data_IF_445057935749
#
_entry.id   IF_445057935749
#
_cell.length_a   1.000
_cell.length_b   1.000
_cell.length_c   1.000
_cell.angle_alpha   90.00
_cell.angle_beta   90.00
_cell.angle_gamma   90.00
#
_symmetry.space_group_name_H-M   'P 1'
#
loop_
_entity.id
_entity.type
_entity.pdbx_description
1 polymer ?
#
# COMPACT_ATOMS: atom_id res chain seq x y z
N UNK A 1 0.73 50.46 -52.69
CA UNK A 1 0.27 48.76 -52.73
C UNK A 1 1.00 48.20 -51.31
N UNK A 2 0.04 47.87 -50.38
CA UNK A 2 -1.16 47.44 -50.09
C UNK A 2 -0.77 45.62 -50.03
N UNK A 3 -1.00 45.57 -48.58
CA UNK A 3 -1.13 44.12 -48.37
C UNK A 3 -0.84 44.02 -46.70
N UNK A 4 -2.00 44.47 -45.63
CA UNK A 4 -1.59 44.27 -44.53
C UNK A 4 -2.36 42.97 -44.37
N UNK A 5 -1.37 41.71 -43.85
CA UNK A 5 -2.17 40.84 -43.64
C UNK A 5 -2.94 40.83 -42.16
N UNK A 6 -4.27 41.17 -42.22
CA UNK A 6 -5.11 41.48 -41.12
C UNK A 6 -4.85 39.95 -40.48
N UNK A 7 -4.63 39.48 -39.17
CA UNK A 7 -4.83 38.76 -38.27
C UNK A 7 -5.81 38.33 -37.62
N UNK A 8 -7.09 37.51 -38.44
CA UNK A 8 -8.37 37.12 -38.00
C UNK A 8 -8.33 36.78 -36.35
N UNK A 9 -9.79 37.93 -36.17
CA UNK A 9 -9.72 37.32 -34.73
C UNK A 9 -10.92 36.24 -34.77
N UNK A 10 -9.66 35.24 -33.88
CA UNK A 10 -10.49 33.82 -33.75
C UNK A 10 -11.78 33.75 -32.95
N UNK A 11 -12.90 33.74 -33.49
CA UNK A 11 -14.06 33.95 -32.76
C UNK A 11 -14.21 33.22 -31.67
N UNK A 12 -14.68 33.96 -30.39
CA UNK A 12 -15.56 32.76 -29.24
C UNK A 12 -16.20 31.98 -29.46
N UNK A 13 -15.96 31.11 -29.26
CA UNK A 13 -16.54 29.78 -29.80
C UNK A 13 -15.87 27.76 -29.33
N UNK A 14 -14.76 28.21 -28.28
CA UNK A 14 -14.22 26.83 -27.62
C UNK A 14 -15.17 26.18 -26.90
N UNK A 15 -15.56 25.05 -27.30
CA UNK A 15 -16.56 24.23 -26.67
C UNK A 15 -15.57 23.70 -25.47
N UNK A 16 -15.00 24.12 -24.08
CA UNK A 16 -14.57 23.80 -23.22
C UNK A 16 -15.61 24.09 -21.36
N UNK A 17 -15.80 22.71 -21.35
CA UNK A 17 -16.40 22.77 -19.73
C UNK A 17 -16.03 23.78 -18.54
N UNK A 18 -16.48 24.49 -17.72
CA UNK A 18 -15.48 25.21 -16.79
C UNK A 18 -15.23 24.32 -15.95
N UNK A 19 -14.08 24.46 -15.53
CA UNK A 19 -13.39 23.59 -14.70
C UNK A 19 -14.01 23.04 -13.05
N UNK A 20 -15.12 23.77 -12.82
CA UNK A 20 -16.14 23.04 -11.44
C UNK A 20 -16.80 22.41 -12.57
N UNK A 21 -17.13 22.22 -13.36
CA UNK A 21 -18.49 21.05 -14.56
C UNK A 21 -18.44 20.27 -13.53
N UNK A 22 -17.29 19.47 -13.24
CA UNK A 22 -17.57 18.12 -12.46
C UNK A 22 -17.74 18.09 -11.04
N UNK A 23 -17.48 19.58 -10.55
CA UNK A 23 -18.08 19.61 -9.07
C UNK A 23 -19.85 19.85 -8.90
N UNK A 24 -20.22 20.36 -10.26
CA UNK A 24 -21.82 21.13 -10.45
C UNK A 24 -22.80 20.25 -10.64
N UNK A 25 -21.64 18.73 -11.48
CA UNK A 25 -22.73 17.83 -11.81
C UNK A 25 -22.79 16.44 -10.65
N UNK A 26 -21.63 16.51 -10.01
CA UNK A 26 -21.38 15.63 -8.96
C UNK A 26 -22.95 16.42 -8.32
N UNK A 27 -22.52 17.65 -7.32
CA UNK A 27 -23.69 18.39 -6.48
C UNK A 27 -25.11 18.32 -7.20
N UNK A 28 -25.39 18.16 -8.15
CA UNK A 28 -26.70 18.31 -9.30
C UNK A 28 -26.96 16.71 -9.22
N UNK A 29 -26.40 15.48 -9.13
CA UNK A 29 -26.60 14.24 -9.39
C UNK A 29 -26.53 13.45 -7.62
N UNK A 30 -25.83 14.37 -6.93
CA UNK A 30 -25.62 13.65 -5.07
C UNK A 30 -27.43 14.29 -4.62
N UNK A 31 -27.99 15.31 -5.54
CA UNK A 31 -29.11 16.14 -4.52
C UNK A 31 -30.12 14.78 -5.51
N UNK A 32 -30.17 14.79 -6.44
CA UNK A 32 -30.90 14.17 -7.44
C UNK A 32 -31.33 12.70 -7.23
N UNK A 33 -29.69 11.80 -6.70
CA UNK A 33 -30.05 10.60 -6.10
C UNK A 33 -30.70 10.41 -4.62
N UNK A 34 -30.22 11.70 -3.55
CA UNK A 34 -30.90 11.48 -2.19
C UNK A 34 -31.95 11.89 -1.92
N UNK A 35 -33.16 12.66 -3.13
CA UNK A 35 -34.26 12.18 -2.95
C UNK A 35 -35.06 10.76 -2.94
N UNK A 36 -34.43 10.00 -4.65
CA UNK A 36 -34.97 8.85 -4.88
C UNK A 36 -34.45 7.79 -3.81
N UNK A 37 -33.30 7.90 -2.98
CA UNK A 37 -32.74 7.10 -1.68
C UNK A 37 -33.50 7.02 -0.45
N UNK A 38 -34.04 8.45 -0.57
CA UNK A 38 -34.69 9.02 1.05
C UNK A 38 -36.65 8.25 0.08
N UNK A 39 -36.82 8.76 -0.74
CA UNK A 39 -38.55 8.09 -1.26
C UNK A 39 -38.20 6.69 -1.23
N UNK A 40 -37.14 5.91 -1.39
CA UNK A 40 -37.35 4.18 -1.45
C UNK A 40 -36.99 3.16 0.11
N UNK A 41 -36.25 4.11 0.94
CA UNK A 41 -35.61 3.79 2.05
C UNK A 41 -34.73 2.61 1.73
N UNK A 42 -33.84 3.26 0.79
CA UNK A 42 -32.59 2.32 0.88
C UNK A 42 -31.35 2.25 1.21
N UNK A 43 -30.63 1.64 1.62
CA UNK A 43 -29.45 1.46 2.22
C UNK A 43 -28.65 2.52 1.68
N UNK A 44 -27.85 3.33 2.78
CA UNK A 44 -26.35 3.87 2.74
C UNK A 44 -25.69 3.36 1.09
N UNK A 45 -25.77 2.74 1.44
CA UNK A 45 -24.50 2.33 0.20
C UNK A 45 -25.14 2.24 -1.45
N UNK A 46 -26.77 1.68 -1.17
CA UNK A 46 -27.10 1.60 -2.15
C UNK A 46 -27.50 3.10 -3.35
N UNK A 47 -27.34 4.13 -2.30
CA UNK A 47 -27.82 5.78 -2.60
C UNK A 47 -26.40 6.07 -3.34
N UNK A 48 -25.43 5.60 -2.51
CA UNK A 48 -23.64 5.76 -3.17
C UNK A 48 -23.15 5.38 -4.87
N UNK A 49 -24.05 4.17 -5.04
CA UNK A 49 -24.01 3.34 -5.94
C UNK A 49 -24.79 4.25 -7.16
N UNK A 50 -25.92 4.73 -6.81
CA UNK A 50 -26.74 5.41 -7.82
C UNK A 50 -26.59 6.60 -7.77
N UNK A 51 -25.97 6.95 -7.00
CA UNK A 51 -25.51 8.46 -7.29
C UNK A 51 -24.28 8.85 -8.23
N UNK A 52 -23.60 7.58 -8.60
CA UNK A 52 -22.49 7.78 -8.79
C UNK A 52 -22.87 7.73 -10.35
N UNK A 53 -23.70 6.24 -10.32
CA UNK A 53 -24.10 6.27 -12.30
C UNK A 53 -24.77 7.13 -12.34
N UNK A 54 -25.15 8.24 -11.74
CA UNK A 54 -26.11 9.13 -12.54
C UNK A 54 -25.21 10.67 -12.66
N UNK A 55 -24.21 10.56 -12.21
CA UNK A 55 -23.11 11.60 -11.96
C UNK A 55 -21.98 10.72 -13.23
N UNK A 56 -21.70 9.63 -13.78
CA UNK A 56 -21.57 9.16 -14.53
C UNK A 56 -22.43 9.19 -15.91
N UNK A 57 -23.50 9.36 -15.94
CA UNK A 57 -24.47 9.71 -16.60
C UNK A 57 -24.67 11.05 -17.09
N UNK A 58 -24.76 12.33 -16.26
CA UNK A 58 -24.78 13.26 -17.10
C UNK A 58 -23.28 13.82 -17.38
N UNK A 59 -22.07 13.65 -16.67
CA UNK A 59 -20.97 13.84 -17.39
C UNK A 59 -20.54 13.64 -18.83
N UNK A 60 -21.11 12.19 -19.34
CA UNK A 60 -20.52 11.67 -20.33
C UNK A 60 -21.26 12.12 -21.20
N UNK A 61 -22.70 12.16 -20.97
CA UNK A 61 -23.79 12.83 -22.55
C UNK A 61 -22.83 14.93 -22.49
N UNK A 62 -22.65 15.15 -21.20
CA UNK A 62 -22.11 16.70 -21.50
C UNK A 62 -21.21 17.12 -22.41
N UNK A 63 -20.37 16.14 -21.59
CA UNK A 63 -18.40 16.18 -22.23
C UNK A 63 -18.87 15.70 -23.70
N UNK A 64 -19.19 14.36 -23.85
CA UNK A 64 -19.48 13.81 -25.08
C UNK A 64 -20.24 15.26 -26.17
N UNK A 65 -20.85 16.32 -25.83
CA UNK A 65 -21.83 16.78 -26.52
C UNK A 65 -20.82 18.47 -26.95
N UNK A 66 -19.92 18.47 -25.92
CA UNK A 66 -19.54 19.83 -26.00
C UNK A 66 -17.41 19.51 -26.47
N UNK A 67 -17.22 19.06 -25.90
CA UNK A 67 -15.59 18.75 -25.87
C UNK A 67 -14.81 17.88 -26.64
N UNK A 68 -15.59 16.88 -27.05
CA UNK A 68 -14.70 16.01 -27.90
C UNK A 68 -14.95 13.99 -27.40
N UNK A 69 -14.30 13.23 -28.08
CA UNK A 69 -14.18 11.63 -27.18
C UNK A 69 -13.28 11.97 -26.21
N UNK A 70 -12.33 12.69 -26.38
CA UNK A 70 -10.82 12.44 -25.70
C UNK A 70 -10.87 12.95 -24.34
N UNK A 71 -11.48 14.23 -24.24
CA UNK A 71 -11.99 14.67 -23.00
C UNK A 71 -13.22 14.38 -22.57
N UNK A 72 -14.04 13.68 -22.93
CA UNK A 72 -15.27 13.25 -22.37
C UNK A 72 -14.50 11.70 -21.82
N UNK A 73 -13.25 10.90 -22.24
CA UNK A 73 -12.83 9.97 -21.58
C UNK A 73 -12.50 10.42 -20.49
N UNK A 74 -11.60 11.10 -20.04
CA UNK A 74 -10.87 11.39 -18.93
C UNK A 74 -11.79 12.04 -18.20
N UNK A 75 -12.73 12.32 -18.52
CA UNK A 75 -13.53 12.98 -17.08
C UNK A 75 -14.75 11.49 -16.90
N UNK A 76 -14.73 11.03 -17.20
CA UNK A 76 -15.46 9.63 -17.02
C UNK A 76 -14.42 8.61 -16.40
N UNK A 77 -13.49 8.96 -16.83
CA UNK A 77 -12.21 7.96 -15.98
C UNK A 77 -11.73 8.83 -14.84
N UNK A 78 -12.32 9.61 -14.93
CA UNK A 78 -11.92 10.70 -13.29
C UNK A 78 -12.61 10.11 -12.44
N UNK A 79 -14.50 10.35 -12.57
CA UNK A 79 -15.50 10.28 -11.81
C UNK A 79 -15.25 8.49 -11.66
N UNK A 80 -15.49 7.60 -12.45
CA UNK A 80 -15.21 6.28 -11.68
C UNK A 80 -13.77 5.94 -10.96
N UNK A 81 -13.23 6.34 -11.21
CA UNK A 81 -11.54 6.16 -10.23
C UNK A 81 -12.25 6.83 -8.94
N UNK A 82 -12.77 8.29 -8.73
CA UNK A 82 -13.71 8.43 -7.61
C UNK A 82 -14.55 7.89 -6.91
N UNK A 83 -15.58 7.21 -7.46
CA UNK A 83 -16.72 6.04 -7.47
C UNK A 83 -15.99 5.37 -6.86
N UNK A 84 -15.15 4.55 -7.74
CA UNK A 84 -14.70 3.42 -7.18
C UNK A 84 -13.71 3.50 -5.09
N UNK A 85 -13.06 4.73 -5.67
CA UNK A 85 -12.19 4.95 -4.35
C UNK A 85 -13.61 5.35 -2.89
N UNK A 86 -14.55 6.34 -3.26
CA UNK A 86 -15.87 6.37 -2.50
C UNK A 86 -16.37 4.80 -1.56
N UNK A 87 -16.46 4.23 -2.67
CA UNK A 87 -17.13 2.88 -2.32
C UNK A 87 -16.23 1.91 -1.99
N UNK A 88 -14.62 1.96 -1.80
CA UNK A 88 -13.90 1.30 -1.49
C UNK A 88 -13.65 1.86 0.12
N UNK A 89 -14.04 3.13 0.58
CA UNK A 89 -14.06 4.01 1.58
C UNK A 89 -14.79 3.13 2.52
N UNK A 90 -16.13 2.94 2.02
CA UNK A 90 -17.43 2.75 3.12
C UNK A 90 -16.98 1.29 3.87
N UNK A 91 -16.62 0.38 3.53
CA UNK A 91 -15.97 -1.22 4.10
C UNK A 91 -15.05 -0.45 5.13
N UNK A 92 -13.82 -0.05 4.87
CA UNK A 92 -12.92 1.03 5.73
C UNK A 92 -13.13 2.00 6.84
N UNK A 93 -14.41 2.79 6.18
CA UNK A 93 -14.72 3.39 7.51
C UNK A 93 -15.91 2.60 8.29
N UNK A 94 -16.51 1.55 7.69
CA UNK A 94 -17.23 0.64 8.40
C UNK A 94 -16.55 -0.06 9.74
N UNK A 95 -15.64 -0.70 8.88
CA UNK A 95 -14.76 -1.66 9.88
C UNK A 95 -13.82 -0.66 11.07
N UNK A 96 -13.57 0.83 10.85
CA UNK A 96 -12.99 1.77 11.69
C UNK A 96 -14.01 2.13 12.93
N UNK A 97 -15.16 2.19 12.05
CA UNK A 97 -16.46 2.59 12.89
C UNK A 97 -16.95 1.72 14.33
N UNK A 98 -16.59 0.13 14.07
CA UNK A 98 -16.83 -0.83 14.45
C UNK A 98 -15.99 -1.39 15.26
N UNK A 99 -14.70 -1.17 14.86
CA UNK A 99 -13.47 -1.41 15.94
C UNK A 99 -13.75 -0.16 17.16
N UNK A 100 -14.25 0.80 16.71
CA UNK A 100 -13.54 2.16 17.77
C UNK A 100 -15.13 1.40 18.79
N UNK A 101 -16.35 1.61 18.27
CA UNK A 101 -17.42 1.74 18.92
C UNK A 101 -17.58 0.50 20.18
N UNK A 102 -16.95 -0.98 19.12
CA UNK A 102 -17.23 -1.74 20.19
C UNK A 102 -16.34 -2.25 21.14
N UNK A 103 -15.13 -1.90 20.60
CA UNK A 103 -13.74 -2.05 21.07
C UNK A 103 -13.48 -1.16 22.38
N UNK A 104 -13.71 0.20 22.45
CA UNK A 104 -13.86 1.03 23.66
C UNK A 104 -14.09 0.59 24.71
N UNK A 105 -14.88 -0.22 24.54
CA UNK A 105 -15.94 -0.65 26.06
C UNK A 105 -15.05 -1.04 26.54
N UNK A 106 -14.29 -2.28 25.52
CA UNK A 106 -12.98 -3.23 26.13
C UNK A 106 -11.38 -2.93 26.81
N UNK A 107 -11.33 -1.31 26.48
CA UNK A 107 -10.20 -0.70 26.68
C UNK A 107 -9.88 -0.31 28.12
N UNK A 108 -10.04 -1.53 28.91
CA UNK A 108 -9.98 -1.70 30.52
C UNK A 108 -8.19 -2.63 30.33
N UNK A 109 -8.07 -2.43 32.19
CA UNK A 109 -6.73 -2.55 32.38
C UNK A 109 -6.25 -4.24 32.62
N UNK A 110 -7.60 -5.15 32.62
CA UNK A 110 -7.48 -6.13 32.24
C UNK A 110 -7.08 -6.83 30.58
N UNK A 111 -8.08 -5.87 29.98
CA UNK A 111 -7.58 -6.62 28.24
C UNK A 111 -6.02 -6.59 27.89
N UNK A 112 -5.56 -5.13 28.96
CA UNK A 112 -3.94 -5.32 28.16
C UNK A 112 -3.51 -6.05 29.31
N UNK A 113 -3.96 -6.36 30.20
CA UNK A 113 -2.93 -7.24 30.89
C UNK A 113 -3.12 -9.01 31.23
N UNK A 114 -4.13 -9.11 30.91
CA UNK A 114 -4.53 -10.75 30.86
C UNK A 114 -4.48 -11.30 28.90
N UNK A 115 -4.01 -12.50 29.22
CA UNK A 115 -4.20 -13.43 28.34
C UNK A 115 -5.50 -14.23 27.76
N UNK A 116 -5.57 -14.46 26.61
CA UNK A 116 -7.42 -14.99 25.97
C UNK A 116 -6.48 -16.87 26.29
N UNK A 117 -5.43 -16.94 26.66
CA UNK A 117 -4.92 -18.55 26.65
C UNK A 117 -5.89 -19.16 27.69
N UNK A 118 -6.51 -20.53 27.12
CA UNK A 118 -7.22 -21.12 28.45
C UNK A 118 -8.53 -20.59 28.79
N UNK A 119 -8.92 -19.13 27.87
CA UNK A 119 -10.07 -19.11 28.43
C UNK A 119 -11.51 -19.57 27.67
N UNK A 120 -12.56 -19.51 27.88
CA UNK A 120 -13.27 -20.26 27.01
C UNK A 120 -14.80 -19.30 27.76
N UNK A 121 -15.47 -18.15 26.79
CA UNK A 121 -15.77 -17.53 27.05
C UNK A 121 -15.81 -16.03 27.23
N UNK A 122 -16.68 -15.08 27.87
CA UNK A 122 -16.30 -13.85 28.46
C UNK A 122 -14.93 -13.52 29.52
N UNK A 123 -14.31 -12.67 28.65
CA UNK A 123 -12.97 -12.35 29.63
C UNK A 123 -11.29 -12.18 28.94
N UNK A 124 -10.64 -12.36 29.60
CA UNK A 124 -9.63 -12.13 29.38
C UNK A 124 -8.46 -11.16 27.99
N UNK A 125 -7.58 -11.07 27.68
CA UNK A 125 -7.00 -10.00 27.33
C UNK A 125 -5.79 -9.83 25.81
N UNK A 126 -5.72 -9.12 25.18
CA UNK A 126 -4.46 -8.71 24.14
C UNK A 126 -3.30 -8.78 24.39
N UNK A 127 -2.81 -9.34 25.60
CA UNK A 127 -1.33 -9.41 26.20
C UNK A 127 -0.75 -10.27 25.26
N UNK A 128 -0.94 -11.47 25.44
CA UNK A 128 -0.54 -12.60 24.43
C UNK A 128 -0.49 -11.98 22.97
N UNK A 129 -1.39 -11.45 22.33
CA UNK A 129 -1.19 -10.70 20.77
C UNK A 129 -0.12 -9.82 20.72
N UNK A 130 -0.15 -8.86 21.58
CA UNK A 130 0.81 -8.02 21.78
C UNK A 130 2.40 -8.78 22.00
N UNK A 131 2.73 -9.64 22.98
CA UNK A 131 3.43 -9.97 23.17
C UNK A 131 4.10 -10.57 21.73
N UNK A 132 3.37 -11.93 21.84
CA UNK A 132 3.37 -12.78 20.23
C UNK A 132 4.22 -12.01 18.92
N UNK A 133 3.02 -10.78 18.48
CA UNK A 133 4.11 -9.90 17.53
C UNK A 133 5.39 -9.51 17.97
N UNK A 134 5.53 -8.67 19.31
CA UNK A 134 6.82 -8.30 19.47
C UNK A 134 7.92 -9.47 19.87
N UNK A 135 7.64 -10.87 20.20
CA UNK A 135 8.46 -11.97 19.50
C UNK A 135 9.02 -12.41 18.18
N UNK A 136 7.33 -12.20 17.85
CA UNK A 136 7.42 -13.14 16.26
C UNK A 136 8.59 -11.90 15.54
N UNK A 137 7.66 -10.79 15.89
CA UNK A 137 9.04 -9.79 14.83
C UNK A 137 10.21 -10.09 15.49
N UNK A 138 10.66 -9.43 16.35
CA UNK A 138 12.09 -9.74 16.97
C UNK A 138 13.20 -11.20 16.73
N UNK A 139 12.25 -12.30 16.68
CA UNK A 139 12.84 -13.45 16.22
C UNK A 139 13.37 -13.09 14.54
N UNK A 140 12.38 -12.63 13.40
CA UNK A 140 12.30 -12.69 12.58
C UNK A 140 13.27 -11.25 12.06
N UNK A 141 13.42 -10.10 12.79
CA UNK A 141 14.70 -9.11 12.90
C UNK A 141 15.92 -9.93 13.40
N UNK A 142 16.24 -10.47 14.39
CA UNK A 142 17.23 -10.82 14.33
C UNK A 142 18.04 -11.96 13.63
N UNK A 143 17.06 -12.65 12.83
CA UNK A 143 17.32 -13.67 11.59
C UNK A 143 17.53 -12.85 10.22
N UNK A 144 16.93 -11.80 10.00
CA UNK A 144 16.67 -11.56 8.57
C UNK A 144 17.83 -10.29 8.34
N UNK A 145 17.67 -9.24 9.71
CA UNK A 145 18.62 -8.39 9.05
C UNK A 145 20.04 -8.45 9.01
N UNK A 146 20.41 -8.67 10.05
CA UNK A 146 21.95 -9.28 9.25
C UNK A 146 22.28 -9.81 8.29
N UNK A 147 21.38 -10.81 8.25
CA UNK A 147 21.76 -11.58 6.50
C UNK A 147 21.32 -10.65 5.54
N UNK A 148 20.21 -9.95 5.56
CA UNK A 148 19.96 -8.84 4.36
C UNK A 148 21.07 -7.84 4.29
N UNK A 149 21.61 -6.90 5.92
CA UNK A 149 22.71 -6.64 5.16
C UNK A 149 24.08 -6.75 5.12
N UNK A 150 24.56 -7.94 5.19
CA UNK A 150 25.66 -8.63 4.86
C UNK A 150 25.35 -8.66 3.39
N UNK A 151 24.31 -9.69 2.82
CA UNK A 151 24.09 -9.54 1.40
C UNK A 151 23.98 -8.21 0.53
N UNK A 152 23.38 -7.20 1.96
CA UNK A 152 23.64 -5.53 0.60
C UNK A 152 24.74 -5.63 0.57
N UNK A 153 25.86 -5.83 1.66
CA UNK A 153 27.38 -4.96 1.45
C UNK A 153 27.90 -5.89 0.72
N UNK A 154 27.55 -7.34 0.73
CA UNK A 154 28.47 -8.26 -0.60
C UNK A 154 28.33 -7.09 -2.22
N UNK A 155 26.46 -7.14 -2.32
CA UNK A 155 26.16 -6.70 -3.47
C UNK A 155 26.50 -5.56 -3.98
N UNK A 156 26.47 -4.45 -2.86
CA UNK A 156 27.21 -3.20 -3.25
C UNK A 156 28.84 -2.84 -3.43
N UNK A 157 29.25 -3.61 -2.35
CA UNK A 157 30.41 -3.63 -2.28
C UNK A 157 31.55 -4.30 -3.03
N UNK A 158 31.26 -5.62 -3.28
CA UNK A 158 32.30 -6.91 -3.58
C UNK A 158 31.49 -7.48 -4.75
N UNK A 159 30.17 -7.25 -4.72
CA UNK A 159 29.78 -8.12 -5.81
C UNK A 159 29.93 -8.00 -7.78
N UNK A 160 30.82 -9.40 -7.96
CA UNK A 160 30.60 -9.30 -9.14
C UNK A 160 30.45 -10.80 -9.72
N UNK A 161 30.10 -10.35 -11.36
CA UNK A 161 30.01 -11.59 -11.85
C UNK A 161 28.83 -12.52 -11.61
N UNK A 162 28.86 -13.77 -11.68
CA UNK A 162 27.25 -14.52 -11.32
C UNK A 162 26.80 -14.46 -10.24
N UNK A 163 27.85 -14.62 -9.42
CA UNK A 163 27.12 -14.35 -7.66
C UNK A 163 26.15 -13.33 -7.76
N UNK A 164 26.63 -12.50 -7.61
CA UNK A 164 25.94 -10.99 -7.66
C UNK A 164 24.36 -11.26 -8.55
N UNK A 165 24.83 -11.65 -10.16
CA UNK A 165 23.27 -12.13 -10.78
C UNK A 165 22.79 -12.68 -9.91
N UNK A 166 23.18 -14.21 -9.39
CA UNK A 166 21.83 -14.87 -8.81
C UNK A 166 21.21 -14.18 -7.45
N UNK A 167 22.06 -13.54 -6.55
CA UNK A 167 21.38 -13.23 -5.22
C UNK A 167 20.61 -11.91 -5.79
N UNK A 168 20.86 -11.17 -6.55
CA UNK A 168 19.95 -10.30 -7.29
C UNK A 168 18.74 -10.42 -7.96
N UNK A 169 18.65 -11.79 -8.70
CA UNK A 169 17.38 -12.46 -9.03
C UNK A 169 16.77 -12.80 -8.04
N UNK A 170 17.18 -14.08 -7.16
CA UNK A 170 16.47 -14.48 -6.61
C UNK A 170 15.86 -13.98 -5.25
N UNK A 171 16.31 -12.30 -5.17
CA UNK A 171 15.77 -11.20 -3.87
C UNK A 171 14.83 -10.71 -5.25
N UNK A 172 14.75 -10.45 -6.35
CA UNK A 172 13.63 -10.36 -7.54
C UNK A 172 12.43 -11.03 -7.01
N UNK A 173 13.22 -12.30 -7.16
CA UNK A 173 11.73 -13.32 -7.20
C UNK A 173 11.13 -13.13 -6.05
N UNK A 174 11.43 -13.17 -4.77
CA UNK A 174 11.23 -13.05 -3.34
C UNK A 174 10.07 -12.06 -3.30
N UNK A 175 10.61 -10.73 -3.68
CA UNK A 175 9.39 -9.96 -4.05
C UNK A 175 8.17 -10.05 -4.92
N UNK A 176 8.54 -10.67 -5.60
CA UNK A 176 7.52 -10.86 -6.58
C UNK A 176 6.24 -12.13 -5.92
N UNK A 177 6.79 -12.65 -4.85
CA UNK A 177 6.08 -13.76 -4.27
C UNK A 177 5.21 -12.99 -3.12
N UNK A 178 3.64 -13.47 -3.40
CA UNK A 178 2.59 -12.87 -2.82
C UNK A 178 2.50 -13.20 -1.26
N UNK A 179 2.54 -12.01 -0.33
CA UNK A 179 2.93 -12.01 0.97
C UNK A 179 2.13 -14.00 1.75
N UNK A 180 0.79 -13.74 0.85
CA UNK A 180 -0.14 -14.79 1.35
C UNK A 180 0.19 -16.23 0.99
N UNK A 181 1.43 -16.73 0.01
CA UNK A 181 1.80 -17.81 -0.22
C UNK A 181 3.80 -17.88 0.57
N UNK A 182 3.89 -16.92 0.81
CA UNK A 182 4.59 -17.31 1.96
C UNK A 182 4.92 -17.89 2.72
N UNK A 183 3.85 -17.38 4.11
CA UNK A 183 2.69 -17.78 5.39
C UNK A 183 2.05 -19.24 5.40
N UNK A 184 1.28 -19.33 4.27
CA UNK A 184 0.84 -20.61 3.81
C UNK A 184 2.02 -21.65 3.24
N UNK A 185 3.20 -21.06 2.86
CA UNK A 185 4.45 -22.12 2.53
C UNK A 185 4.61 -22.61 4.28
N UNK A 186 4.93 -21.42 5.08
CA UNK A 186 5.52 -21.81 6.46
C UNK A 186 4.96 -22.41 7.55
N UNK A 187 3.80 -22.77 7.15
CA UNK A 187 2.47 -23.43 7.85
C UNK A 187 2.60 -24.28 7.41
N UNK A 188 2.67 -25.33 5.71
CA UNK A 188 2.44 -26.30 5.57
C UNK A 188 4.12 -26.68 6.05
N UNK A 189 4.72 -25.89 5.28
CA UNK A 189 6.33 -26.59 5.90
C UNK A 189 6.43 -27.15 7.12
N UNK A 190 6.06 -26.40 8.24
CA UNK A 190 5.90 -26.90 9.76
C UNK A 190 5.37 -28.08 9.82
N UNK A 191 4.08 -27.93 9.56
CA UNK A 191 2.89 -29.01 9.37
C UNK A 191 3.79 -30.39 9.34
N UNK A 192 4.13 -30.36 8.12
CA UNK A 192 4.87 -31.71 7.42
C UNK A 192 5.89 -32.22 8.63
N UNK A 193 6.83 -31.13 9.51
CA UNK A 193 7.86 -31.80 10.41
C UNK A 193 7.78 -32.12 11.54
N UNK A 194 6.26 -31.63 12.35
CA UNK A 194 5.67 -31.63 13.62
C UNK A 194 4.47 -32.10 13.83
N UNK A 195 3.43 -32.35 12.15
CA UNK A 195 2.34 -33.43 12.40
C UNK A 195 1.11 -32.00 12.41
N UNK A 196 -0.22 -32.66 12.08
CA UNK A 196 -1.10 -31.82 11.61
C UNK A 196 -1.76 -30.81 13.25
N UNK A 197 -2.06 -29.86 12.90
CA UNK A 197 -3.14 -28.86 13.90
C UNK A 197 -1.35 -27.85 14.67
N UNK A 198 -0.63 -28.06 14.47
CA UNK A 198 0.74 -27.47 14.88
C UNK A 198 0.28 -25.70 15.37
N UNK A 199 0.31 -25.58 16.50
CA UNK A 199 0.47 -23.94 16.64
C UNK A 199 1.11 -23.24 17.64
N UNK A 200 2.61 -23.00 16.37
CA UNK A 200 3.99 -22.40 16.80
C UNK A 200 4.20 -20.83 16.63
N UNK A 201 4.52 -20.50 17.54
CA UNK A 201 4.85 -18.75 16.96
C UNK A 201 5.95 -18.52 16.18
N UNK A 202 7.08 -19.61 16.17
CA UNK A 202 7.79 -19.91 15.12
C UNK A 202 7.74 -19.82 14.03
N UNK A 203 6.62 -20.47 13.37
CA UNK A 203 6.24 -20.61 12.10
C UNK A 203 5.66 -19.13 11.60
N UNK A 204 5.17 -18.82 12.22
CA UNK A 204 4.92 -16.65 11.90
C UNK A 204 6.40 -16.32 11.94
N UNK A 205 7.26 -16.19 12.20
CA UNK A 205 8.95 -15.72 12.70
C UNK A 205 9.47 -15.82 11.18
N UNK A 206 9.16 -17.14 10.69
CA UNK A 206 9.74 -18.05 10.05
C UNK A 206 9.20 -17.38 8.29
N UNK A 207 7.80 -17.24 8.37
CA UNK A 207 6.83 -16.64 7.34
C UNK A 207 7.98 -15.06 7.42
N UNK A 208 7.57 -14.50 8.35
CA UNK A 208 8.24 -13.19 7.99
C UNK A 208 9.26 -12.50 7.75
N UNK A 209 10.37 -13.66 8.52
CA UNK A 209 11.48 -13.83 8.05
C UNK A 209 11.95 -13.86 6.97
N UNK A 210 11.23 -14.27 5.77
CA UNK A 210 11.30 -14.78 4.38
C UNK A 210 10.99 -13.53 3.61
N UNK A 211 9.79 -13.16 4.00
CA UNK A 211 9.46 -11.55 3.50
C UNK A 211 10.22 -10.47 3.97
N UNK A 212 10.91 -10.34 4.87
CA UNK A 212 11.61 -9.35 5.80
C UNK A 212 13.36 -9.38 4.47
N UNK A 213 13.82 -10.19 4.41
CA UNK A 213 15.18 -10.82 3.81
C UNK A 213 14.99 -9.54 2.22
N UNK A 214 14.39 -9.68 1.56
CA UNK A 214 14.75 -9.09 0.52
C UNK A 214 14.24 -7.47 0.40
N UNK A 215 13.27 -6.94 1.59
CA UNK A 215 13.29 -6.00 1.84
C UNK A 215 14.27 -5.03 2.36
N UNK A 216 15.19 -5.87 3.87
CA UNK A 216 16.46 -5.17 4.08
C UNK A 216 17.78 -5.16 3.40
N UNK A 217 17.44 -6.43 2.20
CA UNK A 217 18.78 -6.45 1.13
C UNK A 217 18.80 -4.94 -0.05
N UNK A 218 17.18 -4.53 -0.16
CA UNK A 218 16.72 -3.48 -1.00
C UNK A 218 16.81 -2.40 -0.80
N UNK A 219 16.27 -2.14 1.06
CA UNK A 219 16.98 -0.60 1.60
C UNK A 219 17.96 -0.65 1.95
N UNK A 220 19.07 -1.56 1.93
CA UNK A 220 20.42 -1.72 2.50
C UNK A 220 21.69 -1.21 1.19
N UNK A 221 20.51 -1.85 0.07
CA UNK A 221 21.70 -1.52 -0.83
C UNK A 221 21.63 -0.12 -1.95
N UNK A 222 20.40 0.54 -1.31
CA UNK A 222 19.57 1.46 -1.81
C UNK A 222 20.47 2.84 -0.75
N UNK A 223 20.81 2.67 0.48
CA UNK A 223 21.37 3.56 1.27
C UNK A 223 22.54 3.02 1.24
N UNK A 224 23.04 2.09 0.65
CA UNK A 224 24.93 2.05 0.42
C UNK A 224 25.30 3.08 -0.76
N UNK A 225 24.33 2.70 -1.69
CA UNK A 225 24.55 3.50 -3.65
C UNK A 225 24.73 4.80 -2.96
N UNK A 226 23.65 5.17 -1.98
CA UNK A 226 23.77 6.84 -1.74
C UNK A 226 24.84 7.73 -1.49
N UNK A 227 25.97 6.68 -0.68
CA UNK A 227 27.41 6.84 -0.13
C UNK A 227 28.23 7.57 -1.40
N UNK A 228 28.24 9.32 -1.38
CA UNK A 228 29.50 9.40 -2.52
C UNK A 228 31.08 9.05 -2.13
N UNK A 229 31.19 8.62 -3.56
CA UNK A 229 32.55 7.95 -3.73
C UNK A 229 33.59 8.73 -3.25
N UNK A 230 33.76 10.33 -3.29
CA UNK A 230 34.41 10.94 -2.65
C UNK A 230 34.75 10.93 -0.97
N UNK A 231 33.97 10.31 -0.57
CA UNK A 231 34.19 9.90 0.97
C UNK A 231 34.59 8.90 0.73
N UNK A 232 34.29 7.49 0.36
CA UNK A 232 35.28 6.73 0.10
C UNK A 232 36.51 6.71 0.00
N UNK A 233 36.97 7.75 -1.19
CA UNK A 233 38.37 7.29 -1.75
C UNK A 233 39.17 8.46 -0.21
N UNK A 234 38.51 9.25 0.20
CA UNK A 234 38.97 10.03 1.01
C UNK A 234 39.53 9.17 2.63
N UNK A 235 38.37 8.60 2.52
CA UNK A 235 38.72 7.11 3.35
C UNK A 235 40.14 6.27 3.31
N UNK A 236 39.94 5.74 2.24
CA UNK A 236 41.05 5.03 1.55
C UNK A 236 42.68 5.98 1.63
N UNK A 237 42.56 6.73 1.26
CA UNK A 237 43.66 7.89 1.02
C UNK A 237 44.45 8.21 2.79
N UNK A 238 43.26 7.84 3.61
CA UNK A 238 43.48 8.04 5.38
C UNK A 238 44.71 6.53 5.92
N UNK A 239 44.50 5.54 4.75
CA UNK A 239 44.89 4.06 5.29
C UNK A 239 44.01 3.60 5.94
N UNK A 240 42.83 3.66 5.81
CA UNK A 240 41.46 2.88 6.52
C UNK A 240 41.00 1.78 5.50
N UNK A 241 41.46 0.65 6.12
CA UNK A 241 40.70 -0.46 5.61
C UNK A 241 39.12 -0.60 4.87
N UNK A 242 39.46 -0.86 4.02
CA UNK A 242 37.56 -1.43 3.44
C UNK A 242 36.62 -1.72 4.14
N UNK A 243 36.64 -2.42 5.33
CA UNK A 243 35.39 -3.37 5.96
C UNK A 243 35.52 -1.97 6.84
N UNK A 244 36.67 -1.36 7.70
CA UNK A 244 36.36 -0.41 8.40
C UNK A 244 35.58 1.07 7.68
N UNK A 245 35.79 1.17 6.69
CA UNK A 245 35.11 2.38 5.96
C UNK A 245 33.50 2.03 5.50
N UNK A 246 33.11 0.55 5.29
CA UNK A 246 32.21 0.59 5.30
C UNK A 246 31.34 0.68 6.64
N UNK A 247 32.03 -0.02 8.10
CA UNK A 247 31.26 0.35 9.00
C UNK A 247 31.33 1.20 9.58
N UNK A 248 32.07 2.03 9.19
CA UNK A 248 32.14 3.60 10.35
C UNK A 248 31.77 4.95 9.11
N UNK A 249 31.78 4.97 7.84
CA UNK A 249 31.63 5.98 6.87
C UNK A 249 30.03 5.88 5.90
#
# INVERSE_FOLDING_TARGET
MGGNVATVPMGEGSGALPPRANLICFGASAAASAAVSFALGLSPFVWLVVTGAFTLASISIWSMMVEGRRRALDRVATIVIAEIFVLALVPLLSLVYTVVNEGLARFDSEFLTTSMRNVLGDGGGALHAALGTFIITAIATAAAVPVGILAAIYLVEYGKGRLKRAITFFVDVMMGIPSIVAGLFAYALFEIFFGPGIRLGVMGSVALMVLMIPIVIRATEEMLQVVPNALREASFALGVPKWLTILRV
#
